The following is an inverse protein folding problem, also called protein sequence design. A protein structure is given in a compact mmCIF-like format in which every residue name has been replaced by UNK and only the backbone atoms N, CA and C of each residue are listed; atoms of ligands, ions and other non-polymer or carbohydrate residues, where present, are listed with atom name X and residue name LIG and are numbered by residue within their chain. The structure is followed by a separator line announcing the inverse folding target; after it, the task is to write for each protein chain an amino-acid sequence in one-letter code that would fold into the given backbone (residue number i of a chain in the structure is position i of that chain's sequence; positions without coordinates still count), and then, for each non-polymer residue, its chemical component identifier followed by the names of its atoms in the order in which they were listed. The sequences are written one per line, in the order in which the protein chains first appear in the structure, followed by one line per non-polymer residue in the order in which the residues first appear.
data_IF_720274534951
#
_entry.id   IF_720274534951
#
_cell.length_a   1.000
_cell.length_b   1.000
_cell.length_c   1.000
_cell.angle_alpha   90.00
_cell.angle_beta   90.00
_cell.angle_gamma   90.00
#
_symmetry.space_group_name_H-M   'P 1'
#
loop_
_entity.id
_entity.type
_entity.pdbx_description
1 polymer ?
#
# COMPACT_ATOMS: atom_id res chain seq x y z
N UNK A 1 18.75 18.73 4.73
CA UNK A 1 17.63 17.68 5.19
C UNK A 1 18.30 16.40 6.34
N UNK A 2 17.76 16.42 7.20
CA UNK A 2 17.94 15.10 8.25
C UNK A 2 16.82 14.29 7.39
N UNK A 3 17.48 13.27 7.86
CA UNK A 3 16.71 11.63 7.24
C UNK A 3 15.32 12.04 7.85
N UNK A 4 14.90 12.65 8.93
CA UNK A 4 13.35 12.59 9.73
C UNK A 4 12.85 13.82 8.94
N UNK A 5 13.34 14.85 8.55
CA UNK A 5 12.72 16.09 7.53
C UNK A 5 12.34 14.72 5.93
N UNK A 6 13.17 14.28 5.94
CA UNK A 6 12.79 13.72 4.45
C UNK A 6 11.92 12.67 4.48
N UNK A 7 12.03 11.41 5.94
CA UNK A 7 10.40 10.84 6.02
C UNK A 7 9.50 11.80 5.96
N UNK A 8 9.59 12.87 6.65
CA UNK A 8 8.13 13.57 7.03
C UNK A 8 7.72 13.91 5.49
N UNK A 9 8.31 14.51 4.38
CA UNK A 9 8.22 15.53 3.32
C UNK A 9 7.60 13.75 2.49
N UNK A 10 8.33 12.70 1.96
CA UNK A 10 7.71 11.67 1.71
C UNK A 10 6.72 11.62 2.20
N UNK A 11 6.11 11.42 3.21
CA UNK A 11 5.02 10.73 3.81
C UNK A 11 4.08 12.13 3.49
N UNK A 12 4.02 13.00 3.79
CA UNK A 12 3.21 14.14 2.89
C UNK A 12 3.06 14.21 1.48
N UNK A 13 4.13 13.99 0.84
CA UNK A 13 3.71 13.61 -0.63
C UNK A 13 3.20 12.84 -0.81
N UNK A 14 2.94 12.10 -0.36
CA UNK A 14 1.91 10.29 -0.90
C UNK A 14 0.76 11.11 -0.08
N UNK A 15 0.95 11.10 1.09
CA UNK A 15 -0.55 11.48 1.62
C UNK A 15 -1.10 12.15 0.75
N UNK A 16 -0.50 13.66 0.30
CA UNK A 16 -1.77 14.59 -0.56
C UNK A 16 -2.20 13.72 -1.88
N UNK A 17 -1.13 12.82 -2.69
CA UNK A 17 -1.16 12.15 -3.94
C UNK A 17 -1.93 10.56 -3.85
N UNK A 18 -2.21 10.33 -2.78
CA UNK A 18 -2.97 8.65 -2.18
C UNK A 18 -1.84 7.76 -2.45
N UNK A 19 -1.53 7.75 -4.22
CA UNK A 19 -1.03 6.72 -4.46
C UNK A 19 0.55 6.91 -5.49
N UNK A 20 1.57 6.92 -5.27
CA UNK A 20 2.56 7.37 -5.90
C UNK A 20 3.72 6.45 -6.98
N UNK A 21 4.07 6.33 -8.21
CA UNK A 21 5.07 5.91 -8.63
C UNK A 21 5.95 6.05 -8.46
N UNK A 22 7.24 5.10 -8.43
CA UNK A 22 8.47 5.31 -8.55
C UNK A 22 9.16 6.76 -9.38
N UNK A 23 8.90 6.71 -10.45
CA UNK A 23 9.35 7.48 -11.36
C UNK A 23 9.20 9.21 -10.66
N UNK A 24 7.79 9.56 -10.28
CA UNK A 24 7.17 10.90 -9.52
C UNK A 24 7.96 11.20 -8.91
N UNK A 25 8.25 10.22 -7.69
CA UNK A 25 9.18 10.28 -5.96
C UNK A 25 10.72 10.67 -6.64
N UNK A 26 11.08 9.56 -7.53
CA UNK A 26 11.95 9.88 -8.00
C UNK A 26 12.67 11.52 -8.52
N UNK A 27 11.75 11.73 -9.32
CA UNK A 27 11.70 13.60 -9.70
C UNK A 27 11.71 14.15 -8.31
N UNK A 28 10.31 13.83 -7.48
CA UNK A 28 10.86 14.79 -6.03
C UNK A 28 12.08 14.83 -5.36
N UNK A 29 12.65 13.55 -5.30
CA UNK A 29 13.77 13.21 -4.68
C UNK A 29 15.23 13.83 -4.86
N UNK A 30 15.20 14.08 -6.80
CA UNK A 30 15.93 15.01 -7.48
C UNK A 30 16.03 16.47 -6.95
N UNK A 31 14.80 17.21 -7.43
CA UNK A 31 14.59 18.31 -7.06
C UNK A 31 14.70 18.90 -5.46
N UNK A 32 14.60 18.02 -4.84
CA UNK A 32 15.24 18.31 -3.52
C UNK A 32 16.79 18.00 -2.93
N UNK A 33 17.37 17.95 -4.08
CA UNK A 33 18.82 17.14 -3.41
C UNK A 33 18.90 16.00 -3.17
N UNK A 34 17.94 14.49 -2.72
CA UNK A 34 18.12 13.90 -2.30
C UNK A 34 18.53 12.46 -3.62
N UNK A 35 19.76 12.23 -3.22
CA UNK A 35 20.01 10.59 -4.07
C UNK A 35 19.18 9.51 -4.08
N UNK A 36 18.87 8.98 -5.26
CA UNK A 36 18.34 7.66 -5.54
C UNK A 36 18.44 6.53 -4.46
N UNK A 37 19.85 6.71 -4.45
CA UNK A 37 20.30 5.52 -3.17
C UNK A 37 19.55 5.54 -1.79
N UNK A 38 19.79 6.80 -1.80
CA UNK A 38 19.00 7.51 -0.11
C UNK A 38 17.68 7.33 -0.19
N UNK A 39 16.72 7.62 -1.29
CA UNK A 39 15.58 7.51 -1.04
C UNK A 39 15.10 6.05 -1.16
N UNK A 40 15.93 5.06 -2.08
CA UNK A 40 15.43 3.51 -1.96
C UNK A 40 15.82 3.11 -0.59
N UNK A 41 16.57 3.50 0.25
CA UNK A 41 16.91 3.39 1.56
C UNK A 41 15.75 3.68 2.24
N UNK A 42 15.58 4.77 2.17
CA UNK A 42 14.22 5.71 3.05
C UNK A 42 12.64 4.80 2.79
N UNK A 43 12.61 4.82 1.45
CA UNK A 43 11.27 4.16 1.04
C UNK A 43 11.37 2.60 1.57
N UNK A 44 12.10 2.20 1.88
CA UNK A 44 11.91 0.67 2.00
C UNK A 44 11.91 0.43 3.83
N UNK A 45 13.13 1.58 4.54
CA UNK A 45 12.23 1.45 5.93
C UNK A 45 11.12 1.48 5.93
N UNK A 46 10.92 2.79 5.64
CA UNK A 46 8.71 3.68 5.70
C UNK A 46 7.86 1.98 5.31
N UNK A 47 8.70 1.09 4.05
CA UNK A 47 7.82 0.20 3.63
C UNK A 47 7.83 -1.45 5.22
N UNK A 48 8.70 -1.01 5.44
CA UNK A 48 9.39 -1.86 6.56
C UNK A 48 8.31 -1.89 7.86
N UNK A 49 8.67 -0.34 8.74
CA UNK A 49 8.17 0.06 9.46
C UNK A 49 6.70 0.29 9.38
N UNK A 50 5.82 0.04 8.21
CA UNK A 50 4.41 0.17 7.77
C UNK A 50 4.01 1.29 8.12
N UNK A 51 4.85 2.22 7.58
CA UNK A 51 4.26 3.88 7.63
C UNK A 51 3.86 4.25 5.65
N UNK A 52 4.80 3.11 5.36
CA UNK A 52 4.23 3.00 3.43
C UNK A 52 3.80 1.66 3.08
N UNK A 53 3.24 1.38 1.94
CA UNK A 53 2.94 -0.07 1.15
C UNK A 53 3.52 0.11 -0.07
N UNK A 54 4.04 -1.24 -0.45
CA UNK A 54 4.41 -1.00 -2.27
C UNK A 54 3.45 -1.81 -2.69
N UNK A 55 2.09 -1.43 -3.26
CA UNK A 55 1.35 -2.19 -3.91
C UNK A 55 1.66 -3.21 -4.77
N UNK A 56 2.32 -2.50 -6.31
CA UNK A 56 2.77 -3.04 -7.33
C UNK A 56 3.71 -4.21 -7.14
N UNK A 57 4.25 -4.11 -5.89
CA UNK A 57 5.66 -4.58 -5.43
C UNK A 57 6.72 -3.97 -5.76
N UNK A 58 7.85 -4.87 -6.01
CA UNK A 58 9.21 -4.28 -6.40
C UNK A 58 9.57 -4.51 -7.90
N UNK A 59 10.28 -3.84 -8.37
CA UNK A 59 11.05 -4.45 -9.72
C UNK A 59 11.90 -5.20 -9.39
N UNK A 60 12.15 -6.22 -10.54
CA UNK A 60 13.25 -7.57 -10.69
C UNK A 60 14.13 -6.70 -10.62
N UNK A 61 15.59 -6.93 -9.73
CA UNK A 61 16.80 -6.32 -10.15
C UNK A 61 17.28 -7.43 -10.27
N UNK A 62 18.92 -7.75 -11.72
CA UNK A 62 19.25 -8.47 -10.94
C UNK A 62 20.78 -8.68 -10.72
N UNK A 63 20.70 -7.61 -9.32
CA UNK A 63 21.88 -7.03 -8.54
C UNK A 63 21.50 -7.46 -7.00
N UNK A 64 21.87 -8.37 -6.40
CA UNK A 64 21.60 -7.91 -4.67
C UNK A 64 22.06 -7.44 -3.79
N UNK A 65 22.47 -6.17 -4.43
CA UNK A 65 23.24 -5.10 -3.71
C UNK A 65 22.53 -3.45 -3.72
N UNK A 66 21.99 -3.54 -4.30
CA UNK A 66 20.96 -2.43 -4.59
C UNK A 66 19.98 -2.46 -3.46
N UNK A 67 19.21 -1.31 -2.81
CA UNK A 67 18.03 -1.67 -2.08
C UNK A 67 17.14 -1.65 -2.81
N UNK A 68 15.72 -2.55 -2.61
CA UNK A 68 14.39 -3.19 -3.84
C UNK A 68 14.42 -1.31 -4.32
N UNK A 69 13.52 -1.72 -5.36
CA UNK A 69 13.28 -0.55 -6.02
C UNK A 69 11.50 -0.79 -5.92
N UNK A 70 10.83 -0.30 -5.31
CA UNK A 70 9.40 -0.13 -5.12
C UNK A 70 8.99 0.39 -6.70
N UNK A 71 7.80 -0.11 -7.08
CA UNK A 71 7.28 0.09 -8.36
C UNK A 71 6.27 1.72 -8.16
N UNK A 72 5.19 1.23 -6.71
CA UNK A 72 4.77 2.10 -6.46
C UNK A 72 4.81 2.56 -4.86
N UNK A 73 4.21 3.38 -4.26
CA UNK A 73 3.88 3.33 -2.89
C UNK A 73 2.94 4.45 -2.48
N UNK A 74 2.37 3.76 -1.24
CA UNK A 74 1.04 4.48 -0.60
C UNK A 74 0.85 4.55 1.13
N UNK A 75 0.66 5.41 1.66
CA UNK A 75 0.51 5.14 2.68
C UNK A 75 -0.21 3.72 3.80
N UNK A 76 0.30 3.26 4.22
CA UNK A 76 0.33 2.26 5.12
C UNK A 76 -0.88 2.36 5.99
N UNK A 77 -2.30 2.01 5.87
CA UNK A 77 -3.31 2.02 7.01
C UNK A 77 -3.41 1.27 7.49
N UNK A 78 -3.15 0.34 8.89
CA UNK A 78 -3.22 -0.70 9.98
C UNK A 78 -4.82 -0.77 10.14
N UNK A 79 -5.10 0.61 10.81
CA UNK A 79 -6.47 0.00 11.32
C UNK A 79 -7.96 0.21 10.42
N UNK A 80 -7.37 0.85 9.18
CA UNK A 80 -7.99 0.77 8.24
C UNK A 80 -8.09 -1.01 7.28
N UNK A 81 -6.97 -1.47 7.41
CA UNK A 81 -6.58 -2.75 7.38
C UNK A 81 -7.45 -3.75 7.95
N UNK A 82 -7.27 -3.23 9.32
CA UNK A 82 -7.77 -4.39 10.41
C UNK A 82 -9.26 -4.63 10.00
N UNK A 83 -9.71 -3.26 9.64
CA UNK A 83 -11.66 -2.93 9.66
C UNK A 83 -11.82 -3.88 8.58
N UNK A 84 -11.04 -3.92 7.32
CA UNK A 84 -11.20 -4.60 6.53
C UNK A 84 -11.19 -5.93 6.20
N UNK A 85 -10.81 -6.57 7.13
CA UNK A 85 -10.22 -7.94 7.37
C UNK A 85 -11.62 -8.46 8.52
N UNK A 86 -12.02 -7.40 9.18
CA UNK A 86 -13.02 -7.81 10.30
C UNK A 86 -14.68 -7.73 9.23
N UNK A 87 -14.10 -6.67 8.36
CA UNK A 87 -16.09 -6.59 7.69
C UNK A 87 -15.38 -7.69 6.26
N UNK A 88 -14.51 -8.31 6.07
CA UNK A 88 -14.31 -9.63 4.92
C UNK A 88 -14.40 -11.18 6.08
N UNK A 89 -14.26 -11.02 7.33
CA UNK A 89 -14.67 -12.11 8.55
C UNK A 89 -15.79 -12.40 8.54
N UNK A 90 -16.27 -10.86 8.66
CA UNK A 90 -18.20 -10.99 8.55
C UNK A 90 -18.79 -11.46 7.60
N UNK A 91 -18.26 -10.77 6.18
CA UNK A 91 -19.17 -10.46 4.94
C UNK A 91 -18.47 -11.50 4.55
N UNK A 92 -18.79 -12.65 3.67
CA UNK A 92 -17.67 -13.85 2.93
C UNK A 92 -17.60 -13.30 1.80
N UNK A 93 -18.75 -12.98 1.46
CA UNK A 93 -18.98 -13.18 -0.25
C UNK A 93 -19.58 -11.59 0.19
N UNK A 94 -19.79 -10.81 -1.14
CA UNK A 94 -20.26 -9.35 -1.49
C UNK A 94 -19.71 -8.22 -2.82
N UNK A 95 -21.09 -8.34 -3.34
CA UNK A 95 -20.67 -7.33 -4.59
C UNK A 95 -19.71 -6.14 -4.70
N UNK A 96 -19.08 -5.94 -5.39
CA UNK A 96 -17.89 -5.03 -5.15
C UNK A 96 -18.42 -3.40 -4.89
N UNK A 97 -19.25 -3.21 -4.97
CA UNK A 97 -20.31 -1.86 -5.22
C UNK A 97 -20.47 -2.09 -3.52
N UNK A 98 -21.40 -2.88 -3.31
CA UNK A 98 -21.47 -2.46 -1.79
C UNK A 98 -20.34 -2.90 -0.83
N UNK A 99 -19.32 -3.46 -1.18
CA UNK A 99 -18.02 -4.13 -0.24
C UNK A 99 -17.48 -1.99 -0.19
N UNK A 100 -17.17 -1.59 -1.23
CA UNK A 100 -16.60 0.02 -1.11
C UNK A 100 -17.74 1.15 -0.21
N UNK A 101 -18.99 0.96 -0.77
CA UNK A 101 -19.87 1.65 0.27
C UNK A 101 -19.70 1.22 1.64
N UNK A 102 -19.99 0.25 2.26
CA UNK A 102 -20.18 -0.05 3.84
C UNK A 102 -18.74 -0.11 4.04
N UNK A 103 -17.54 -0.48 3.38
CA UNK A 103 -16.16 0.04 4.17
C UNK A 103 -16.16 1.63 4.35
N UNK A 104 -16.65 2.25 3.19
CA UNK A 104 -16.25 3.93 3.40
C UNK A 104 -17.23 4.53 4.69
N UNK A 105 -18.29 3.82 4.53
CA UNK A 105 -19.28 4.64 5.90
C UNK A 105 -18.70 4.70 7.09
N UNK A 106 -17.90 2.89 7.31
CA UNK A 106 -17.06 2.65 8.71
C UNK A 106 -15.89 3.75 8.56
N UNK A 107 -15.26 4.21 7.90
CA UNK A 107 -14.27 5.35 7.64
C UNK A 107 -13.13 4.59 7.38
N UNK A 108 -12.71 3.72 6.61
CA UNK A 108 -11.65 2.54 5.95
C UNK A 108 -11.41 3.77 4.43
N UNK A 109 -10.70 4.21 5.03
CA UNK A 109 -9.76 5.29 3.59
C UNK A 109 -9.29 4.31 2.45
N UNK A 110 -9.01 4.44 1.10
CA UNK A 110 -8.32 4.11 0.47
C UNK A 110 -8.26 2.46 -0.05
N UNK A 111 -10.05 2.04 -0.26
CA UNK A 111 -10.38 0.83 0.12
C UNK A 111 -9.90 0.01 -1.52
N UNK A 112 -9.16 1.05 -2.23
CA UNK A 112 -9.24 0.04 -3.57
C UNK A 112 -7.75 -0.24 -3.33
N UNK A 113 -6.96 0.13 -2.78
CA UNK A 113 -5.44 -0.12 -2.12
C UNK A 113 -5.08 -1.28 -1.06
N UNK A 114 -6.48 -1.48 -0.46
CA UNK A 114 -6.75 -2.51 0.65
C UNK A 114 -7.01 -3.58 0.30
N UNK A 115 -8.14 -3.68 -0.73
CA UNK A 115 -8.58 -4.64 -1.21
C UNK A 115 -7.44 -5.15 -2.28
N UNK A 116 -6.98 -4.30 -3.39
CA UNK A 116 -5.59 -4.88 -3.83
C UNK A 116 -4.26 -5.56 -2.79
N UNK A 117 -4.29 -5.27 -1.67
CA UNK A 117 -3.40 -5.84 -0.74
C UNK A 117 -4.09 -7.25 -0.47
N UNK A 118 -5.18 -7.14 0.15
CA UNK A 118 -5.86 -8.35 0.56
C UNK A 118 -5.76 -9.54 -0.34
N UNK A 119 -6.21 -9.33 -1.81
CA UNK A 119 -6.13 -10.56 -3.22
C UNK A 119 -3.99 -10.84 -3.09
N UNK A 120 -3.49 -9.80 -2.74
CA UNK A 120 -2.24 -9.96 -2.76
C UNK A 120 -1.73 -11.04 -2.16
N UNK A 121 -1.94 -10.83 -0.36
CA UNK A 121 -1.45 -11.40 0.61
C UNK A 121 -2.50 -12.85 0.56
N UNK A 122 -3.42 -13.03 0.06
CA UNK A 122 -4.61 -14.01 -0.16
C UNK A 122 -5.25 -14.10 0.68
N UNK A 123 -5.56 -13.31 1.44
CA UNK A 123 -6.75 -12.85 1.71
C UNK A 123 -8.37 -12.55 1.61
N UNK A 124 -8.41 -12.14 0.57
CA UNK A 124 -9.51 -12.01 -0.90
C UNK A 124 -9.14 -12.78 -1.85
N UNK A 125 -10.32 -12.91 -2.74
CA UNK A 125 -9.93 -13.00 -4.05
C UNK A 125 -11.83 -12.39 -4.94
N UNK A 126 -11.33 -11.52 -5.88
CA UNK A 126 -12.31 -10.98 -6.75
C UNK A 126 -12.74 -11.37 -7.84
N UNK A 127 -13.84 -12.03 -8.18
CA UNK A 127 -14.45 -12.81 -9.42
C UNK A 127 -14.54 -11.35 -10.35
N UNK A 128 -14.29 -12.26 -11.52
CA UNK A 128 -14.96 -11.39 -12.83
C UNK A 128 -16.55 -10.87 -13.36
N UNK A 129 -17.19 -11.14 -12.54
CA UNK A 129 -18.83 -10.43 -11.91
C UNK A 129 -18.26 -9.59 -10.84
N UNK A 130 -17.09 -9.19 -10.28
CA UNK A 130 -17.17 -8.06 -9.35
C UNK A 130 -17.58 -8.59 -7.85
N UNK A 131 -17.43 -9.62 -7.41
CA UNK A 131 -17.79 -10.29 -6.27
C UNK A 131 -16.29 -10.06 -5.06
N UNK A 132 -16.24 -9.70 -4.68
CA UNK A 132 -15.44 -10.00 -3.17
C UNK A 132 -15.65 -11.33 -2.64
N UNK A 133 -14.29 -12.31 -2.67
CA UNK A 133 -14.94 -13.38 -1.62
C UNK A 133 -13.52 -13.04 -0.72
N UNK A 134 -14.16 -13.62 0.83
CA UNK A 134 -12.89 -14.14 1.73
C UNK A 134 -12.57 -15.43 1.33
N UNK A 135 -11.14 -15.52 1.74
CA UNK A 135 -10.67 -17.18 1.41
C UNK A 135 -10.22 -17.30 2.94
N UNK A 136 -9.71 -18.78 2.55
CA UNK A 136 -9.59 -19.58 4.19
C UNK A 136 -8.88 -18.75 4.93
N UNK A 137 -7.23 -18.17 4.30
CA UNK A 137 -6.41 -17.64 4.96
C UNK A 137 -6.43 -17.28 5.86
N UNK A 138 -7.79 -16.18 5.17
CA UNK A 138 -8.11 -15.12 6.61
C UNK A 138 -8.59 -15.39 8.26
N UNK A 139 -9.27 -16.50 8.17
CA UNK A 139 -9.58 -16.99 9.18
C UNK A 139 -8.35 -18.26 9.95
N UNK A 140 -7.55 -17.82 9.26
CA UNK A 140 -6.96 -18.76 10.31
C UNK A 140 -5.24 -18.25 10.73
N UNK A 141 -5.62 -16.74 10.38
CA UNK A 141 -4.29 -15.51 10.62
C UNK A 141 -4.67 -14.60 12.06
#
# INVERSE_FOLDING_TARGET
MSIEEIENAILSFVKERGKVNYEEIEEWAEKNNIGSYTLRIILNDLIERKFLDAPDGFYEEESHIEPPKPKSITLYHSSDYEKLKEYLKEYRSIGILRFFEDLTKIGVKNVNELLRRAIKEGYAELTSSGVVNATEKLFKS
#
